data_IF_713426567238
#
_entry.id   IF_713426567238
#
_cell.length_a   1.000
_cell.length_b   1.000
_cell.length_c   1.000
_cell.angle_alpha   90.00
_cell.angle_beta   90.00
_cell.angle_gamma   90.00
#
_symmetry.space_group_name_H-M   'P 1'
#
loop_
_entity.id
_entity.type
_entity.pdbx_description
1 polymer ?
#
# COMPACT_ATOMS: atom_id res chain seq x y z
N UNK A 1 3.45 -24.86 -3.20
CA UNK A 1 2.28 -24.10 -2.41
C UNK A 1 1.44 -23.06 -3.24
N UNK A 2 -0.09 -22.95 -3.58
CA UNK A 2 -0.53 -22.54 -4.45
C UNK A 2 -1.56 -21.69 -3.75
N UNK A 3 -1.13 -20.32 -3.69
CA UNK A 3 -2.02 -19.11 -3.58
C UNK A 3 -2.97 -19.78 -3.69
N UNK A 4 -4.67 -19.01 -2.84
CA UNK A 4 -6.08 -19.11 -3.88
C UNK A 4 -6.04 -18.33 -4.94
N UNK A 5 -6.55 -18.82 -6.22
CA UNK A 5 -6.80 -18.31 -7.24
C UNK A 5 -7.06 -16.34 -7.39
N UNK A 6 -6.56 -15.85 -8.26
CA UNK A 6 -7.11 -14.46 -8.13
C UNK A 6 -8.30 -13.97 -8.27
N UNK A 7 -9.02 -13.75 -7.59
CA UNK A 7 -10.33 -13.28 -7.41
C UNK A 7 -10.72 -12.31 -8.94
N UNK A 8 -11.69 -12.49 -9.51
CA UNK A 8 -12.08 -11.45 -10.30
C UNK A 8 -11.52 -10.01 -10.16
N UNK A 9 -11.10 -9.36 -8.87
CA UNK A 9 -10.95 -8.07 -8.66
C UNK A 9 -9.46 -7.71 -9.35
N UNK A 10 -8.83 -8.81 -9.03
CA UNK A 10 -7.79 -8.69 -9.84
C UNK A 10 -7.15 -7.96 -11.13
N UNK A 11 -8.37 -7.99 -12.37
CA UNK A 11 -8.65 -7.86 -13.53
C UNK A 11 -8.52 -5.85 -13.22
N UNK A 12 -9.39 -5.29 -12.13
CA UNK A 12 -9.14 -3.79 -11.66
C UNK A 12 -7.69 -3.27 -11.98
N UNK A 13 -7.15 -4.13 -11.03
CA UNK A 13 -5.14 -3.90 -10.67
C UNK A 13 -4.80 -3.92 -11.94
N UNK A 14 -4.81 -4.82 -12.82
CA UNK A 14 -4.36 -4.84 -14.49
C UNK A 14 -5.14 -3.70 -15.23
N UNK A 15 -5.95 -3.26 -15.01
CA UNK A 15 -6.65 -1.97 -16.06
C UNK A 15 -6.10 -0.70 -15.12
N UNK A 16 -6.02 -0.70 -13.92
CA UNK A 16 -5.10 0.72 -13.19
C UNK A 16 -3.64 0.79 -13.82
N UNK A 17 -3.18 -0.78 -13.22
CA UNK A 17 -1.71 -0.27 -14.09
C UNK A 17 -1.58 -0.33 -15.88
N UNK A 18 -2.46 -0.41 -16.34
CA UNK A 18 -2.33 -0.25 -17.63
C UNK A 18 -3.26 1.36 -18.03
N UNK A 19 -3.77 2.08 -17.47
CA UNK A 19 -3.43 3.32 -17.15
C UNK A 19 -2.00 4.49 -16.59
N UNK A 20 -1.53 3.30 -15.75
CA UNK A 20 -0.95 4.43 -15.10
C UNK A 20 0.48 3.80 -16.64
N UNK A 21 0.63 2.79 -17.32
CA UNK A 21 1.40 2.85 -18.48
C UNK A 21 0.86 3.57 -19.24
N UNK A 22 -0.18 3.94 -19.79
CA UNK A 22 -0.71 4.42 -20.89
C UNK A 22 -0.28 6.42 -20.34
N UNK A 23 -0.23 6.75 -19.33
CA UNK A 23 0.38 7.93 -18.83
C UNK A 23 1.61 8.29 -18.60
N UNK A 24 2.76 7.17 -18.71
CA UNK A 24 3.77 6.80 -18.89
C UNK A 24 4.35 7.38 -20.07
N UNK A 25 3.31 6.88 -21.29
CA UNK A 25 3.74 6.77 -22.82
C UNK A 25 3.43 8.05 -23.04
N UNK A 26 2.12 9.17 -22.77
CA UNK A 26 1.51 9.74 -23.06
C UNK A 26 2.83 11.06 -22.70
N UNK A 27 2.71 11.27 -21.28
CA UNK A 27 4.66 11.96 -20.87
C UNK A 27 5.66 12.06 -21.69
N UNK A 28 5.78 10.85 -21.93
CA UNK A 28 7.13 11.00 -23.16
C UNK A 28 6.69 11.25 -24.37
N UNK A 29 5.51 10.99 -24.76
CA UNK A 29 5.32 11.68 -26.16
C UNK A 29 5.17 12.72 -26.44
N UNK A 30 4.60 13.93 -25.03
CA UNK A 30 4.86 15.23 -24.63
C UNK A 30 6.30 15.81 -24.86
N UNK A 31 6.90 14.93 -24.39
CA UNK A 31 8.52 15.70 -23.89
C UNK A 31 9.20 15.71 -22.68
N UNK A 32 7.92 15.26 -21.89
CA UNK A 32 7.70 14.99 -20.09
C UNK A 32 8.65 14.09 -19.99
N UNK A 33 10.04 14.22 -20.06
CA UNK A 33 10.26 13.15 -19.94
C UNK A 33 10.77 12.64 -18.22
N UNK A 34 10.68 13.36 -17.53
CA UNK A 34 10.71 13.48 -16.00
C UNK A 34 9.71 12.07 -15.74
N UNK A 35 8.72 13.15 -15.95
CA UNK A 35 7.30 12.39 -15.82
C UNK A 35 7.12 11.32 -16.05
N UNK A 36 7.29 11.27 -17.72
CA UNK A 36 7.03 9.70 -18.19
C UNK A 36 8.35 8.61 -17.71
N UNK A 37 9.44 9.27 -16.83
CA UNK A 37 10.62 8.06 -16.30
C UNK A 37 9.47 7.83 -14.82
N UNK A 38 8.98 8.70 -14.05
CA UNK A 38 8.36 8.79 -13.10
C UNK A 38 7.18 8.05 -12.89
N UNK A 39 6.10 8.00 -14.20
CA UNK A 39 5.26 6.95 -14.09
C UNK A 39 5.29 5.51 -14.67
N UNK A 40 6.67 5.67 -15.50
CA UNK A 40 7.01 4.15 -15.97
C UNK A 40 7.19 3.62 -14.27
N UNK A 41 8.18 3.97 -13.61
CA UNK A 41 8.74 3.64 -12.04
C UNK A 41 7.57 3.14 -11.10
N UNK A 42 6.72 4.26 -11.52
CA UNK A 42 5.23 3.74 -10.54
C UNK A 42 4.30 2.67 -11.29
N UNK A 43 4.60 2.32 -12.62
CA UNK A 43 3.94 0.76 -12.97
C UNK A 43 4.86 -0.13 -12.54
N UNK A 44 6.50 0.09 -12.50
CA UNK A 44 7.05 -1.04 -11.42
C UNK A 44 6.95 -1.34 -10.49
N UNK A 45 6.66 -0.09 -9.79
CA UNK A 45 6.58 -0.31 -8.54
C UNK A 45 5.08 -1.13 -7.71
N UNK A 46 3.83 -0.89 -9.29
CA UNK A 46 3.25 -2.13 -8.63
C UNK A 46 3.36 -3.43 -9.02
N UNK A 47 4.22 -4.09 -9.53
CA UNK A 47 4.84 -5.48 -9.39
C UNK A 47 5.79 -5.93 -8.73
N UNK A 48 5.47 -4.96 -7.29
CA UNK A 48 6.34 -5.15 -6.10
C UNK A 48 5.63 -6.19 -4.85
N UNK A 49 4.30 -6.18 -5.15
CA UNK A 49 3.54 -7.09 -4.12
C UNK A 49 3.20 -8.74 -5.01
N UNK A 50 3.48 -8.45 -6.77
CA UNK A 50 3.69 -9.66 -7.20
C UNK A 50 4.89 -10.23 -7.08
N UNK A 51 5.65 -9.61 -6.78
CA UNK A 51 7.51 -10.23 -6.79
C UNK A 51 7.18 -10.64 -5.41
N UNK A 52 7.06 -10.10 -4.15
CA UNK A 52 6.64 -10.32 -2.68
C UNK A 52 6.07 -11.57 -2.54
N UNK A 53 4.93 -12.02 -3.04
CA UNK A 53 4.47 -13.26 -3.00
C UNK A 53 5.13 -14.59 -4.08
N UNK A 54 6.15 -14.41 -5.09
CA UNK A 54 6.87 -15.21 -5.42
C UNK A 54 8.45 -15.56 -4.62
N UNK A 55 8.30 -14.30 -4.06
CA UNK A 55 9.95 -14.50 -3.97
C UNK A 55 10.11 -14.86 -2.31
N UNK A 56 9.06 -14.22 -1.26
CA UNK A 56 9.11 -14.49 -0.07
C UNK A 56 7.76 -15.49 0.13
N UNK A 57 7.42 -16.88 -0.47
CA UNK A 57 6.62 -17.65 -0.72
C UNK A 57 5.47 -17.16 0.41
N UNK A 58 4.59 -15.72 0.43
CA UNK A 58 4.11 -14.80 1.07
C UNK A 58 3.03 -14.83 0.16
N UNK A 59 1.33 -14.92 0.68
CA UNK A 59 0.19 -15.04 -0.07
C UNK A 59 -0.74 -13.73 0.21
N UNK A 60 -0.14 -12.66 -0.53
CA UNK A 60 -0.53 -11.24 0.04
C UNK A 60 -2.30 -11.31 -0.93
N UNK A 61 -3.38 -10.95 -0.56
CA UNK A 61 -4.31 -10.86 -0.95
C UNK A 61 -4.62 -10.10 -2.13
N UNK A 62 -5.61 -9.91 -3.22
CA UNK A 62 -5.27 -9.04 -4.88
C UNK A 62 -5.89 -7.85 -3.53
N UNK A 63 -6.54 -7.59 -2.46
CA UNK A 63 -6.66 -5.81 -2.66
C UNK A 63 -5.45 -5.64 -1.98
N UNK A 64 -4.22 -6.01 -1.56
CA UNK A 64 -3.24 -5.55 -1.61
C UNK A 64 -2.47 -4.89 -3.24
N UNK A 65 -2.80 -5.83 -3.83
CA UNK A 65 -2.30 -5.08 -4.89
C UNK A 65 -2.97 -4.25 -6.18
N UNK A 66 -4.36 -4.35 -5.63
CA UNK A 66 -5.39 -3.20 -5.67
C UNK A 66 -4.90 -1.95 -5.16
N UNK A 67 -4.19 -2.14 -3.75
CA UNK A 67 -4.16 -0.42 -3.12
C UNK A 67 -3.17 -0.17 -3.41
N UNK A 68 -1.61 -0.87 -3.74
CA UNK A 68 -0.86 0.15 -4.28
C UNK A 68 -1.04 0.54 -5.54
N UNK A 69 -1.76 -0.42 -6.67
CA UNK A 69 -2.25 0.45 -7.75
C UNK A 69 -2.53 1.44 -7.65
N UNK A 70 -3.87 1.76 -6.35
CA UNK A 70 -4.59 2.96 -6.97
C UNK A 70 -3.62 3.53 -5.73
N UNK A 71 -2.98 3.26 -4.77
CA UNK A 71 -1.97 4.74 -4.37
C UNK A 71 -0.76 5.54 -5.55
N UNK A 72 -0.06 4.56 -6.30
CA UNK A 72 0.61 4.69 -7.26
C UNK A 72 0.02 5.53 -8.64
N UNK A 73 -1.37 5.37 -8.91
CA UNK A 73 -2.35 5.87 -9.54
C UNK A 73 -2.21 7.01 -9.86
N UNK A 74 -3.02 7.50 -8.26
CA UNK A 74 -3.40 8.58 -7.21
C UNK A 74 -2.31 9.55 -7.54
N UNK A 75 -0.98 9.23 -7.41
CA UNK A 75 0.33 10.15 -7.54
C UNK A 75 0.62 10.00 -9.02
N UNK A 76 0.82 9.32 -9.38
CA UNK A 76 0.88 9.96 -11.18
C UNK A 76 -0.26 10.46 -12.00
N UNK A 77 -1.85 10.48 -11.65
CA UNK A 77 -2.54 11.24 -12.25
C UNK A 77 -2.66 12.51 -11.64
N UNK A 78 -1.86 12.78 -10.29
CA UNK A 78 -1.98 14.12 -9.42
C UNK A 78 -1.02 14.75 -10.21
N UNK A 79 0.50 14.81 -10.97
CA UNK A 79 1.27 15.45 -12.06
C UNK A 79 0.72 14.86 -13.10
N UNK A 80 0.62 14.01 -13.71
CA UNK A 80 0.22 13.89 -15.04
C UNK A 80 -1.39 14.60 -16.14
N UNK A 81 -1.94 14.05 -14.98
CA UNK A 81 -3.60 15.02 -15.01
C UNK A 81 -3.70 16.29 -14.78
N UNK A 82 -2.27 16.95 -13.98
CA UNK A 82 -2.82 17.74 -12.99
C UNK A 82 -3.39 18.60 -12.14
N UNK A 83 -3.57 17.28 -11.41
CA UNK A 83 -4.97 17.33 -10.26
C UNK A 83 -4.33 17.78 -8.75
N UNK A 84 -2.74 17.56 -8.75
CA UNK A 84 -2.17 18.29 -7.48
C UNK A 84 -2.38 19.68 -7.95
N UNK A 85 -2.82 20.66 -8.45
CA UNK A 85 -2.88 21.86 -9.15
C UNK A 85 -4.85 22.28 -9.03
N UNK A 86 -5.22 21.46 -9.69
CA UNK A 86 -6.79 21.87 -10.26
C UNK A 86 -7.46 21.48 -8.69
N UNK A 87 -7.07 20.66 -7.75
CA UNK A 87 -7.94 20.25 -6.34
C UNK A 87 -6.82 20.61 -5.45
N UNK A 88 -5.94 21.79 -5.85
CA UNK A 88 -4.82 22.04 -4.30
C UNK A 88 -6.18 22.59 -2.98
N UNK A 89 -5.79 22.44 -2.40
CA UNK A 89 -4.84 21.37 -1.27
C UNK A 89 -5.22 20.39 -1.11
N UNK A 90 -6.20 19.44 -1.61
CA UNK A 90 -6.58 17.98 -0.96
C UNK A 90 -6.24 16.91 -1.87
N UNK A 91 -6.16 17.18 -2.72
CA UNK A 91 -6.05 16.21 -3.87
C UNK A 91 -4.73 15.52 -2.87
N UNK A 92 -3.64 16.27 -2.84
CA UNK A 92 -2.06 15.87 -2.35
C UNK A 92 -2.36 15.32 -0.89
N UNK A 93 -3.12 16.20 -0.38
CA UNK A 93 -3.35 15.17 1.17
C UNK A 93 -4.23 14.03 1.53
N UNK A 94 -5.07 13.93 0.26
CA UNK A 94 -5.61 12.33 -0.02
C UNK A 94 -4.56 11.60 -0.42
N UNK A 95 -4.05 11.72 -1.43
CA UNK A 95 -3.14 10.49 -2.12
C UNK A 95 -1.97 10.33 -0.51
N UNK A 96 -1.23 11.23 0.36
CA UNK A 96 -0.60 10.78 1.46
C UNK A 96 -1.38 9.65 1.87
N UNK A 97 -2.53 10.10 2.90
CA UNK A 97 -3.41 9.10 3.50
C UNK A 97 -3.58 8.30 3.37
N UNK A 98 -4.01 7.72 1.41
CA UNK A 98 -4.20 6.63 0.89
C UNK A 98 -2.76 5.78 0.82
N UNK A 99 -1.93 6.94 0.25
CA UNK A 99 -0.28 5.76 0.00
C UNK A 99 0.10 5.61 1.71
N UNK A 100 -0.28 5.93 2.15
CA UNK A 100 0.67 5.84 3.78
C UNK A 100 0.00 4.41 4.46
N UNK A 101 -1.58 4.64 4.26
CA UNK A 101 -1.99 3.20 4.69
C UNK A 101 -1.74 2.19 3.82
N UNK A 102 -1.54 2.65 2.35
CA UNK A 102 -1.12 1.50 1.86
C UNK A 102 0.38 0.78 2.23
N UNK A 103 1.33 1.50 2.37
CA UNK A 103 2.79 1.29 2.91
C UNK A 103 2.35 0.66 4.56
N UNK A 104 1.43 0.97 5.34
CA UNK A 104 1.41 0.57 6.37
C UNK A 104 0.57 -1.22 6.56
N UNK A 105 -0.23 -1.24 5.50
CA UNK A 105 -0.46 -2.61 5.26
C UNK A 105 0.66 -3.30 4.75
N UNK A 106 1.21 -3.31 3.80
CA UNK A 106 2.52 -4.04 3.40
C UNK A 106 3.24 -4.23 4.48
N UNK A 107 3.69 -3.38 5.26
CA UNK A 107 4.57 -3.39 6.61
C UNK A 107 4.20 -4.33 7.58
N UNK A 108 2.73 -4.42 7.72
CA UNK A 108 2.44 -5.18 8.81
C UNK A 108 2.54 -6.97 8.16
N UNK A 109 1.98 -6.60 6.94
CA UNK A 109 2.00 -8.39 6.02
C UNK A 109 3.54 -8.59 6.69
N UNK A 110 4.61 -7.91 5.95
CA UNK A 110 5.91 -8.08 5.96
C UNK A 110 5.78 -8.87 8.03
N UNK A 111 5.80 -7.93 8.72
CA UNK A 111 6.09 -8.40 10.05
C UNK A 111 5.06 -9.71 10.25
N UNK A 112 4.40 -9.65 9.71
CA UNK A 112 3.24 -11.20 10.07
C UNK A 112 4.10 -12.35 9.71
N UNK A 113 5.08 -12.17 8.34
CA UNK A 113 5.92 -13.21 7.60
C UNK A 113 7.10 -13.61 8.23
N UNK A 114 7.48 -12.14 9.15
CA UNK A 114 8.62 -12.42 10.21
C UNK A 114 8.42 -13.05 11.40
N UNK A 115 7.44 -12.69 11.77
CA UNK A 115 6.73 -14.01 13.19
C UNK A 115 6.61 -15.23 12.67
N UNK A 116 6.07 -15.53 11.27
CA UNK A 116 5.93 -16.89 10.87
C UNK A 116 7.15 -17.80 10.58
N UNK A 117 8.05 -16.85 10.03
CA UNK A 117 9.92 -17.73 9.75
C UNK A 117 10.50 -17.82 11.34
N UNK A 118 9.50 -17.26 12.28
CA UNK A 118 10.31 -17.43 14.17
C UNK A 118 11.32 -15.98 14.11
N UNK A 119 11.50 -15.38 13.46
CA UNK A 119 12.53 -13.67 13.27
C UNK A 119 12.22 -13.11 14.12
N UNK A 120 10.71 -13.30 14.41
CA UNK A 120 10.29 -12.12 16.06
C UNK A 120 9.01 -12.71 16.19
N UNK A 121 8.75 -12.19 17.59
CA UNK A 121 7.50 -12.66 18.10
C UNK A 121 6.27 -11.27 18.01
N UNK A 122 5.65 -11.29 17.23
CA UNK A 122 4.43 -10.24 16.78
C UNK A 122 3.26 -9.63 17.87
N UNK A 123 4.02 -9.06 18.84
CA UNK A 123 2.76 -8.88 19.56
C UNK A 123 2.29 -7.45 19.20
N UNK A 124 0.97 -6.74 19.92
CA UNK A 124 0.30 -5.68 19.36
C UNK A 124 0.92 -4.75 19.22
N UNK A 125 1.69 -3.81 20.43
CA UNK A 125 2.87 -3.12 20.28
C UNK A 125 3.82 -3.59 19.44
N UNK A 126 4.41 -4.18 19.12
CA UNK A 126 5.62 -4.73 18.35
C UNK A 126 4.84 -3.96 16.69
N UNK A 127 3.84 -4.51 16.74
CA UNK A 127 2.88 -3.94 15.16
C UNK A 127 2.56 -2.97 14.88
N UNK A 128 2.35 -2.37 16.23
CA UNK A 128 2.57 -1.01 16.13
C UNK A 128 2.97 0.22 15.72
N UNK A 129 4.22 -0.13 16.55
CA UNK A 129 5.41 0.56 16.16
C UNK A 129 6.18 0.07 15.12
N UNK A 130 6.12 -1.01 14.25
CA UNK A 130 6.64 -1.15 13.19
C UNK A 130 5.77 -0.39 11.82
N UNK A 131 4.69 -0.47 12.14
CA UNK A 131 3.39 0.06 10.97
C UNK A 131 3.92 1.42 11.13
N UNK A 132 3.98 2.16 12.07
CA UNK A 132 3.87 3.63 12.01
C UNK A 132 5.25 4.23 11.73
N UNK A 133 6.36 3.38 12.60
CA UNK A 133 7.87 3.50 12.14
C UNK A 133 8.47 3.23 10.58
N UNK A 134 7.35 2.74 9.82
CA UNK A 134 7.99 1.90 8.43
C UNK A 134 7.16 3.13 7.78
N UNK A 135 5.94 3.40 7.99
CA UNK A 135 5.16 4.39 7.09
C UNK A 135 5.79 5.54 7.11
N UNK A 136 5.84 6.09 8.39
CA UNK A 136 6.63 7.50 8.22
C UNK A 136 7.95 7.49 7.78
N UNK A 137 8.97 6.42 7.77
CA UNK A 137 10.02 6.39 7.03
C UNK A 137 9.87 6.40 5.64
N UNK A 138 8.76 5.65 4.98
CA UNK A 138 8.63 5.92 3.63
C UNK A 138 7.95 7.31 2.96
N UNK A 139 7.34 7.84 3.75
CA UNK A 139 6.78 9.62 3.65
C UNK A 139 7.48 10.52 4.30
N UNK A 140 8.66 10.17 4.48
CA UNK A 140 9.67 11.35 4.86
C UNK A 140 10.70 10.93 3.66
N UNK A 141 10.87 9.82 3.06
CA UNK A 141 11.91 9.68 2.27
C UNK A 141 10.74 10.00 0.89
N UNK A 142 9.73 10.09 0.39
CA UNK A 142 8.79 10.89 -0.57
C UNK A 142 9.24 12.02 -0.38
N UNK A 143 8.94 13.30 0.80
CA UNK A 143 9.30 14.41 1.24
C UNK A 143 10.75 14.59 0.42
N UNK A 144 11.78 14.06 0.91
CA UNK A 144 13.28 13.95 0.23
C UNK A 144 13.36 13.86 -1.08
N UNK A 145 12.14 13.11 -1.91
CA UNK A 145 12.55 12.46 -2.91
C UNK A 145 12.07 14.00 -3.59
N UNK A 146 11.07 14.23 -3.44
CA UNK A 146 10.25 15.59 -3.83
C UNK A 146 10.96 16.96 -4.08
N UNK A 147 12.07 17.32 -2.47
CA UNK A 147 12.90 18.33 -2.69
C UNK A 147 14.24 17.82 -3.37
N UNK A 148 14.71 16.38 -3.39
CA UNK A 148 15.98 16.46 -4.17
C UNK A 148 15.23 16.60 -5.81
N UNK A 149 14.56 16.54 -6.09
CA UNK A 149 14.06 16.44 -7.77
C UNK A 149 13.68 17.94 -8.00
N UNK A 150 13.26 18.58 -7.22
CA UNK A 150 13.05 20.51 -7.45
C UNK A 150 14.71 21.05 -7.54
N UNK A 151 15.22 20.48 -6.49
CA UNK A 151 16.78 21.19 -6.58
C UNK A 151 17.76 20.55 -7.59
N UNK A 152 17.30 19.23 -8.32
CA UNK A 152 18.00 18.62 -9.40
C UNK A 152 17.97 19.02 -10.71
N UNK A 153 16.07 18.88 -10.89
CA UNK A 153 15.57 19.20 -12.13
C UNK A 153 14.64 20.35 -12.39
N UNK A 154 14.24 20.63 -11.56
CA UNK A 154 13.87 22.10 -11.27
C UNK A 154 12.39 21.86 -12.04
N UNK A 155 11.50 20.87 -10.90
CA UNK A 155 10.53 20.45 -10.87
C UNK A 155 10.24 21.19 -9.77
N UNK A 156 8.43 21.43 -9.46
CA UNK A 156 7.33 22.32 -8.45
C UNK A 156 6.52 20.89 -7.77
N UNK A 157 7.37 19.82 -7.54
CA UNK A 157 6.82 18.66 -6.45
C UNK A 157 6.69 19.17 -4.89
N UNK A 158 7.21 19.69 -4.87
CA UNK A 158 7.19 20.02 -2.85
C UNK A 158 6.49 21.89 -3.09
N UNK A 159 5.65 21.95 -2.24
CA UNK A 159 4.78 23.09 -2.29
C UNK A 159 5.17 24.10 -1.18
N UNK A 160 6.42 23.21 -0.25
CA UNK A 160 6.80 24.84 1.08
C UNK A 160 6.63 23.48 2.14
N UNK A 161 7.77 23.95 3.15
CA UNK A 161 7.37 23.38 4.33
C UNK A 161 6.45 23.23 4.95
N UNK A 162 5.17 24.29 5.04
CA UNK A 162 4.26 23.83 5.85
C UNK A 162 3.09 22.71 5.29
N UNK A 163 3.43 22.12 3.47
CA UNK A 163 2.79 21.14 3.35
C UNK A 163 3.19 19.81 3.20
N UNK A 164 4.59 19.93 3.48
CA UNK A 164 5.29 18.75 3.73
C UNK A 164 5.01 18.41 5.18
N UNK A 165 4.92 19.49 6.25
CA UNK A 165 4.78 19.01 7.50
C UNK A 165 3.25 18.29 7.87
N UNK A 166 2.10 18.79 6.92
CA UNK A 166 0.64 18.62 6.58
C UNK A 166 0.55 16.91 5.80
N UNK A 167 1.74 16.69 5.06
CA UNK A 167 1.64 15.50 4.74
C UNK A 167 1.88 14.36 5.39
N UNK A 168 3.64 14.62 5.98
CA UNK A 168 3.87 13.52 6.93
C UNK A 168 2.81 13.55 8.26
N UNK A 169 1.88 14.42 8.38
CA UNK A 169 0.39 13.94 9.23
C UNK A 169 -0.80 13.48 8.79
N UNK A 170 -0.94 13.31 7.17
CA UNK A 170 -1.65 12.50 6.67
C UNK A 170 -0.58 10.95 6.53
N UNK A 171 0.30 11.04 6.16
CA UNK A 171 1.24 9.70 6.32
C UNK A 171 0.70 9.44 8.00
N UNK A 172 0.72 9.98 8.96
CA UNK A 172 0.88 9.42 10.31
C UNK A 172 -0.57 9.31 10.41
N UNK A 173 -1.66 9.54 9.83
CA UNK A 173 -3.22 9.42 10.27
C UNK A 173 -3.49 8.21 9.73
N UNK A 174 -2.63 8.17 8.34
CA UNK A 174 -3.14 6.36 7.36
C UNK A 174 -2.63 5.36 8.25
N UNK A 175 -1.31 5.60 9.09
CA UNK A 175 -0.64 4.42 9.63
C UNK A 175 -1.59 4.82 11.17
N UNK A 176 -1.87 5.02 11.10
CA UNK A 176 -2.70 4.99 12.67
C UNK A 176 -4.00 4.40 12.44
N UNK A 177 -4.59 4.55 11.18
CA UNK A 177 -5.71 3.58 10.87
C UNK A 177 -5.71 2.21 10.24
N UNK A 178 -4.77 2.17 10.06
CA UNK A 178 -4.41 0.69 9.56
C UNK A 178 -3.65 -0.38 11.24
N UNK A 179 -2.92 0.37 11.76
CA UNK A 179 -2.54 0.13 12.94
C UNK A 179 -3.66 -0.11 13.66
N UNK A 180 -4.63 0.88 14.13
CA UNK A 180 -5.88 0.24 14.70
C UNK A 180 -6.50 -0.69 14.48
N UNK A 181 -6.59 -0.81 13.07
CA UNK A 181 -7.28 -1.73 12.58
C UNK A 181 -6.92 -3.27 12.67
N UNK A 182 -5.08 -3.00 12.85
CA UNK A 182 -4.42 -4.15 12.99
C UNK A 182 -4.71 -4.41 14.53
N UNK A 183 -4.44 -3.68 15.64
CA UNK A 183 -4.37 -3.66 16.89
C UNK A 183 -6.06 -4.53 17.29
N UNK A 184 -6.61 -4.39 16.96
CA UNK A 184 -8.44 -5.26 16.83
C UNK A 184 -8.07 -6.63 16.32
N UNK A 185 -7.88 -6.85 14.74
CA UNK A 185 -7.67 -7.47 14.70
C UNK A 185 -6.81 -8.97 15.27
N UNK A 186 -5.72 -8.46 15.31
CA UNK A 186 -4.56 -9.25 16.21
C UNK A 186 -5.48 -9.91 17.56
N UNK A 187 -6.07 -8.59 18.35
CA UNK A 187 -6.63 -9.04 19.67
C UNK A 187 -7.85 -9.72 19.43
N UNK A 188 -8.12 -10.30 18.40
CA UNK A 188 -8.94 -11.73 18.04
C UNK A 188 -8.04 -12.68 17.79
N UNK A 189 -9.13 -13.68 18.32
CA UNK A 189 -8.25 -15.40 17.52
C UNK A 189 -9.06 -15.56 16.20
N UNK A 190 -10.06 -15.26 15.79
CA UNK A 190 -10.25 -15.32 14.48
C UNK A 190 -9.52 -14.32 13.26
N UNK A 191 -9.03 -13.33 13.92
CA UNK A 191 -7.92 -11.95 12.89
C UNK A 191 -7.07 -12.73 13.10
N UNK A 192 -6.06 -13.01 14.22
CA UNK A 192 -4.86 -14.18 14.44
C UNK A 192 -4.56 -15.65 12.91
N UNK A 193 -5.78 -15.96 13.68
CA UNK A 193 -5.74 -17.29 12.05
C UNK A 193 -5.97 -16.15 10.97
N UNK A 194 -6.55 -15.97 10.58
CA UNK A 194 -6.70 -15.18 9.11
C UNK A 194 -5.27 -14.42 8.64
N UNK A 195 -4.32 -13.74 9.55
CA UNK A 195 -3.22 -13.24 8.95
C UNK A 195 -2.14 -14.46 9.04
N UNK A 196 -1.98 -15.53 9.54
CA UNK A 196 -1.35 -16.58 9.74
C UNK A 196 -1.60 -17.02 8.51
N UNK A 197 -3.15 -16.92 7.58
CA UNK A 197 -3.19 -18.22 6.65
C UNK A 197 -2.19 -17.61 5.31
N UNK A 198 -1.86 -16.04 5.54
CA UNK A 198 -1.32 -15.42 4.44
C UNK A 198 0.35 -15.70 4.57
N UNK A 199 0.51 -15.87 5.43
CA UNK A 199 1.52 -16.80 6.09
C UNK A 199 2.01 -17.44 5.93
N UNK A 200 1.56 -18.67 5.66
CA UNK A 200 1.40 -20.32 5.36
C UNK A 200 0.15 -20.68 5.07
N UNK A 201 -0.29 -20.54 3.72
CA UNK A 201 -1.53 -21.09 3.05
C UNK A 201 -1.50 -22.71 3.56
N UNK A 202 -0.20 -23.57 3.83
CA UNK A 202 -0.54 -24.56 4.14
C UNK A 202 -1.00 -25.28 5.63
N UNK A 203 -1.42 -24.47 6.41
CA UNK A 203 -2.05 -24.27 7.65
C UNK A 203 -3.76 -24.42 7.25
N UNK A 204 -4.90 -25.15 8.07
CA UNK A 204 -5.61 -25.73 7.35
C UNK A 204 -6.92 -25.31 7.41
N UNK A 205 -6.91 -24.03 7.76
CA UNK A 205 -8.24 -23.13 7.22
C UNK A 205 -8.19 -22.31 6.10
N UNK A 206 -8.57 -22.53 5.02
CA UNK A 206 -9.21 -21.97 3.94
C UNK A 206 -10.21 -20.58 4.47
N UNK A 207 -9.49 -19.19 4.35
CA UNK A 207 -10.03 -17.87 4.85
C UNK A 207 -11.61 -17.97 4.56
N UNK A 208 -11.89 -18.64 3.59
CA UNK A 208 -13.89 -18.99 3.54
C UNK A 208 -14.42 -20.11 4.17
N UNK A 209 -13.89 -20.88 4.98
CA UNK A 209 -14.21 -21.56 6.25
C UNK A 209 -14.24 -21.21 7.82
N UNK A 210 -13.42 -19.46 7.86
CA UNK A 210 -13.66 -18.82 8.83
C UNK A 210 -14.50 -17.85 8.77
N UNK A 211 -14.71 -17.32 7.96
CA UNK A 211 -16.63 -16.68 7.25
C UNK A 211 -17.61 -17.46 7.51
N UNK A 212 -17.85 -18.69 6.88
CA UNK A 212 -19.03 -19.25 7.09
C UNK A 212 -19.13 -19.55 8.46
N UNK A 213 -17.78 -20.20 9.09
CA UNK A 213 -18.17 -20.85 10.79
C UNK A 213 -18.87 -19.22 11.59
N UNK A 214 -18.22 -18.39 11.61
CA UNK A 214 -18.91 -16.96 11.73
C UNK A 214 -19.94 -16.81 11.77
N UNK A 215 -20.78 -16.73 10.37
CA UNK A 215 -22.09 -16.54 9.87
C UNK A 215 -23.08 -17.66 10.95
N UNK A 216 -22.27 -18.63 10.90
CA UNK A 216 -23.05 -20.31 11.42
C UNK A 216 -23.41 -19.90 13.20
N UNK A 217 -22.39 -18.86 13.78
CA UNK A 217 -22.55 -18.53 15.05
C UNK A 217 -23.31 -17.51 15.21
N UNK A 218 -23.84 -16.41 14.11
CA UNK A 218 -24.17 -15.74 14.94
C UNK A 218 -25.80 -16.15 14.02
N UNK A 219 -26.35 -17.17 13.25
CA UNK A 219 -27.58 -17.59 12.65
C UNK A 219 -27.88 -18.55 13.94
N UNK A 220 -27.23 -18.97 14.78
CA UNK A 220 -27.62 -20.50 16.08
C UNK A 220 -27.89 -19.73 17.34
N UNK A 221 -27.56 -18.17 17.31
CA UNK A 221 -28.27 -17.01 18.46
C UNK A 221 -29.72 -16.51 18.42
#
# INVERSE_FOLDING_TARGET
>A
MTCPTPSRGIYITYFIQGLILLAAASSVTAGEYFLGFSAGLAFLLTMAPALMTRNMRLCLPWEVNLFVAVSLYIHVMGHVGGYYISLAPYYDKLAHLISSATVALIAFFIAVLAEHRGEIRLTVPIAIIFIVSTTLAAGTLWEIYEFVADEAFGTELQHGNTDTMVDLIMDLAGAAIVAGFVAIALSREEGQRFFRFFADPSSSAAPDDLVSESIDQVRGR
#
